data_IF_209709105492
#
_entry.id   IF_209709105492
#
_cell.length_a   1.000
_cell.length_b   1.000
_cell.length_c   1.000
_cell.angle_alpha   90.00
_cell.angle_beta   90.00
_cell.angle_gamma   90.00
#
_symmetry.space_group_name_H-M   'P 1'
#
loop_
_entity.id
_entity.type
_entity.pdbx_description
1 polymer ?
#
# COMPACT_ATOMS: atom_id res chain seq x y z
N UNK A 1 2.48 27.60 0.69
CA UNK A 1 1.53 28.36 0.52
C UNK A 1 0.49 28.51 1.36
N UNK A 2 0.03 29.33 1.23
CA UNK A 2 -1.14 30.30 2.28
C UNK A 2 -2.32 28.97 2.61
N UNK A 3 -2.11 27.51 2.72
CA UNK A 3 -2.78 26.46 3.05
C UNK A 3 -2.27 25.42 4.21
N UNK A 4 -1.17 26.22 5.20
CA UNK A 4 -1.11 25.57 5.86
C UNK A 4 -1.75 26.19 7.17
N UNK A 5 -2.27 25.78 8.41
CA UNK A 5 -3.08 26.23 9.31
C UNK A 5 -1.73 26.32 9.91
N UNK A 6 -0.32 26.73 9.90
CA UNK A 6 0.76 27.27 10.59
C UNK A 6 1.49 28.08 9.77
N UNK A 7 2.19 28.74 9.41
CA UNK A 7 3.04 29.33 8.59
C UNK A 7 4.63 28.99 9.09
N UNK A 8 4.90 28.91 10.81
CA UNK A 8 5.91 28.84 11.00
C UNK A 8 6.37 27.07 11.41
N UNK A 9 6.97 26.65 10.43
CA UNK A 9 7.40 24.88 10.28
C UNK A 9 7.59 24.68 11.69
N UNK A 10 9.22 25.90 12.27
CA UNK A 10 9.49 25.10 13.34
C UNK A 10 8.21 24.72 14.66
N UNK A 11 7.52 25.44 14.53
CA UNK A 11 6.37 25.62 15.43
C UNK A 11 5.56 24.11 15.47
N UNK A 12 5.04 23.82 13.91
CA UNK A 12 4.51 22.72 13.58
C UNK A 12 5.09 21.39 14.35
N UNK A 13 6.44 21.59 13.75
CA UNK A 13 7.39 20.34 14.30
C UNK A 13 7.61 20.14 15.85
N UNK A 14 7.82 21.36 16.42
CA UNK A 14 7.65 21.13 18.00
C UNK A 14 6.06 20.64 18.42
N UNK A 15 5.04 20.78 17.67
CA UNK A 15 3.81 20.42 18.26
C UNK A 15 4.03 18.69 17.73
N UNK A 16 4.12 18.23 16.90
CA UNK A 16 4.44 17.20 16.57
C UNK A 16 5.52 16.28 17.21
N UNK A 17 6.42 16.38 17.71
CA UNK A 17 7.09 16.13 18.42
C UNK A 17 6.37 15.80 20.43
N UNK A 18 6.00 16.63 20.33
CA UNK A 18 5.15 16.50 21.67
C UNK A 18 3.81 15.62 21.49
N UNK A 19 3.04 15.83 20.73
CA UNK A 19 1.77 14.99 20.22
C UNK A 19 2.18 13.23 20.39
N UNK A 20 0.94 13.22 20.70
CA UNK A 20 0.85 11.74 21.42
C UNK A 20 -0.52 11.11 20.63
N UNK A 21 -0.64 9.86 20.41
CA UNK A 21 -1.50 9.19 20.43
C UNK A 21 -2.11 8.98 18.74
N UNK A 22 -3.13 8.50 18.13
CA UNK A 22 -3.85 8.30 16.99
C UNK A 22 -4.22 9.38 16.11
N UNK A 23 -3.83 9.60 14.73
CA UNK A 23 -4.51 9.98 13.49
C UNK A 23 -5.06 9.54 12.61
N UNK A 24 -6.21 9.72 12.05
CA UNK A 24 -6.55 9.64 10.79
C UNK A 24 -7.28 10.41 9.81
N UNK A 25 -6.46 10.43 8.84
CA UNK A 25 -6.85 11.21 7.70
C UNK A 25 -7.13 10.66 6.27
N UNK A 26 -8.35 11.31 5.89
CA UNK A 26 -8.82 10.78 5.01
C UNK A 26 -9.18 11.70 3.85
N UNK A 27 -8.77 11.25 2.59
CA UNK A 27 -8.91 12.29 1.22
C UNK A 27 -9.17 11.53 0.18
N UNK A 28 -10.19 12.25 -0.53
CA UNK A 28 -10.95 12.32 -1.90
C UNK A 28 -9.78 11.76 -2.98
N UNK A 29 -9.22 10.43 -3.20
CA UNK A 29 -8.25 10.47 -4.70
C UNK A 29 -9.10 9.82 -6.21
N UNK A 30 -8.34 10.59 -7.05
CA UNK A 30 -8.83 10.14 -7.92
C UNK A 30 -9.47 9.07 -8.35
N UNK A 31 -9.10 7.91 -7.51
CA UNK A 31 -9.44 6.38 -7.52
C UNK A 31 -10.33 5.80 -6.56
N UNK A 32 -11.02 6.54 -5.99
CA UNK A 32 -11.58 6.61 -4.49
C UNK A 32 -10.78 7.15 -3.16
N UNK A 33 -11.73 6.40 -2.30
CA UNK A 33 -11.27 7.34 -0.84
C UNK A 33 -9.51 6.39 -0.62
N UNK A 34 -8.42 7.64 -0.26
CA UNK A 34 -7.01 7.02 0.76
C UNK A 34 -7.07 7.45 1.95
N UNK A 35 -6.91 6.80 2.67
CA UNK A 35 -6.46 6.80 4.29
C UNK A 35 -5.12 6.69 4.29
N UNK A 36 -4.76 7.82 5.45
CA UNK A 36 -3.51 7.68 6.47
C UNK A 36 -4.10 7.28 7.96
N UNK A 37 -3.33 6.18 8.59
CA UNK A 37 -3.49 6.34 9.94
C UNK A 37 -2.36 6.20 10.01
N UNK A 38 -2.15 7.14 11.21
CA UNK A 38 -0.68 7.47 11.69
C UNK A 38 -0.44 7.57 13.52
N UNK A 39 0.15 6.85 14.21
CA UNK A 39 0.19 7.00 15.31
C UNK A 39 1.66 7.39 16.32
N UNK A 40 1.59 8.35 16.80
CA UNK A 40 2.75 9.02 17.15
C UNK A 40 2.80 8.77 19.26
N UNK A 41 4.05 8.82 19.22
CA UNK A 41 4.57 8.52 20.53
C UNK A 41 5.23 9.53 21.16
N UNK A 42 5.11 10.10 22.52
CA UNK A 42 5.71 11.47 22.91
C UNK A 42 7.15 10.85 23.08
N UNK A 43 8.10 11.90 22.02
CA UNK A 43 9.44 12.08 22.67
C UNK A 43 9.89 10.98 21.10
N UNK A 44 9.17 10.86 20.76
CA UNK A 44 9.75 9.84 18.94
C UNK A 44 10.01 11.13 18.04
N UNK A 45 10.71 11.54 17.68
CA UNK A 45 10.90 12.50 16.11
C UNK A 45 10.24 11.50 15.29
N UNK A 46 10.13 10.44 14.74
CA UNK A 46 9.36 9.51 13.57
C UNK A 46 8.38 8.99 14.23
N UNK A 47 7.42 8.42 13.30
CA UNK A 47 5.98 7.68 13.24
C UNK A 47 6.11 6.84 13.63
N UNK A 48 5.48 6.05 14.98
CA UNK A 48 5.54 4.75 15.19
C UNK A 48 4.82 3.87 14.65
N UNK A 49 3.79 4.41 14.15
CA UNK A 49 3.16 3.41 12.91
C UNK A 49 2.68 4.94 11.65
N UNK A 50 2.65 4.13 10.74
CA UNK A 50 2.20 4.80 9.40
C UNK A 50 1.61 3.94 8.41
N UNK A 51 0.24 3.34 8.60
CA UNK A 51 -0.68 2.45 7.73
C UNK A 51 -1.05 3.41 6.68
N UNK A 52 -1.33 3.33 5.46
CA UNK A 52 -1.63 3.99 4.46
C UNK A 52 -2.50 2.73 3.75
N UNK A 53 -3.87 2.89 3.64
CA UNK A 53 -4.89 2.19 2.68
C UNK A 53 -5.24 2.92 1.41
N UNK A 54 -4.59 2.57 0.10
CA UNK A 54 -4.32 3.07 -1.01
C UNK A 54 -5.54 2.57 -1.62
N UNK A 55 -6.46 3.54 -2.47
CA UNK A 55 -7.68 3.16 -3.09
C UNK A 55 -7.90 1.78 -4.12
N UNK A 56 -6.60 2.07 -5.34
CA UNK A 56 -6.57 0.77 -6.00
C UNK A 56 -5.99 -0.01 -4.60
N UNK A 57 -5.69 -0.72 -3.93
CA UNK A 57 -5.71 -2.24 -3.28
C UNK A 57 -6.50 -2.77 -2.83
N UNK A 58 -7.70 -1.96 -2.42
CA UNK A 58 -8.57 -2.73 -2.40
C UNK A 58 -9.88 -2.73 -3.50
N UNK A 59 -9.80 -1.79 -4.80
CA UNK A 59 -10.65 -2.19 -5.71
C UNK A 59 -10.15 -3.04 -6.76
N UNK A 60 -8.47 -3.52 -6.46
CA UNK A 60 -8.13 -4.72 -7.28
C UNK A 60 -8.74 -6.38 -6.70
N UNK A 61 -9.16 -6.14 -5.60
CA UNK A 61 -9.83 -7.51 -5.05
C UNK A 61 -10.99 -7.40 -4.99
N UNK A 62 -11.63 -6.78 -6.10
CA UNK A 62 -13.15 -6.82 -7.04
C UNK A 62 -12.89 -7.14 -8.45
N UNK A 63 -11.68 -7.49 -9.02
CA UNK A 63 -11.18 -7.65 -10.11
C UNK A 63 -11.33 -9.36 -10.56
N UNK A 64 -10.93 -10.07 -9.30
CA UNK A 64 -11.77 -11.34 -9.40
C UNK A 64 -12.82 -11.78 -9.55
N UNK A 65 -13.79 -11.13 -9.21
CA UNK A 65 -15.64 -11.35 -9.28
C UNK A 65 -15.89 -10.66 -10.92
N UNK A 66 -15.47 -9.64 -10.68
CA UNK A 66 -15.68 -9.01 -12.35
C UNK A 66 -15.15 -9.57 -13.13
N UNK A 67 -14.01 -10.61 -13.41
CA UNK A 67 -13.78 -11.52 -14.25
C UNK A 67 -14.52 -12.80 -14.55
N UNK A 68 -15.22 -13.10 -13.53
CA UNK A 68 -16.21 -14.52 -13.27
C UNK A 68 -17.01 -14.62 -14.83
N UNK A 69 -16.67 -15.21 -15.73
CA UNK A 69 -17.76 -15.63 -16.93
C UNK A 69 -17.41 -14.58 -18.12
N UNK A 70 -16.40 -13.74 -17.65
CA UNK A 70 -15.95 -12.94 -18.79
C UNK A 70 -14.87 -13.72 -19.47
N UNK A 71 -14.91 -13.25 -20.74
CA UNK A 71 -13.70 -14.16 -22.00
C UNK A 71 -12.31 -13.47 -21.52
N UNK A 72 -11.22 -14.51 -21.90
CA UNK A 72 -10.26 -14.20 -21.84
C UNK A 72 -9.54 -12.47 -22.24
N UNK A 73 -10.00 -12.70 -23.78
CA UNK A 73 -9.84 -11.52 -23.98
C UNK A 73 -10.43 -9.89 -23.24
N UNK A 74 -11.58 -10.01 -22.61
CA UNK A 74 -11.95 -8.98 -21.42
C UNK A 74 -11.12 -8.89 -19.97
N UNK A 75 -10.28 -9.17 -19.83
CA UNK A 75 -8.92 -9.36 -18.79
C UNK A 75 -8.40 -7.73 -18.95
N UNK A 76 -7.66 -7.28 -20.08
CA UNK A 76 -7.22 -6.26 -20.28
C UNK A 76 -8.33 -5.09 -19.81
N UNK A 77 -9.23 -4.97 -20.27
CA UNK A 77 -10.27 -4.18 -20.37
C UNK A 77 -10.78 -4.36 -18.98
N UNK A 78 -11.56 -5.34 -18.30
CA UNK A 78 -12.12 -5.36 -17.11
C UNK A 78 -10.55 -4.53 -16.23
N UNK A 79 -9.70 -4.86 -16.31
CA UNK A 79 -8.54 -4.72 -15.26
C UNK A 79 -8.54 -2.95 -15.39
N UNK A 80 -8.36 -2.42 -16.63
CA UNK A 80 -8.05 -0.78 -16.80
C UNK A 80 -9.28 0.11 -16.08
N UNK A 81 -10.67 -0.65 -16.33
CA UNK A 81 -11.80 0.17 -16.06
C UNK A 81 -11.48 0.45 -14.38
N UNK A 82 -10.91 0.07 -13.52
CA UNK A 82 -10.68 0.30 -12.16
C UNK A 82 -9.62 1.62 -12.21
N UNK A 83 -8.88 1.84 -13.20
CA UNK A 83 -7.91 2.61 -13.54
C UNK A 83 -6.60 2.48 -12.25
N UNK A 84 -5.96 1.10 -12.42
CA UNK A 84 -5.28 0.32 -11.60
C UNK A 84 -3.74 1.16 -11.36
N UNK A 85 -3.45 1.42 -10.09
CA UNK A 85 -2.11 2.23 -9.94
C UNK A 85 -1.31 1.29 -8.95
N UNK A 86 -0.36 0.60 -9.47
CA UNK A 86 0.63 -0.31 -9.42
C UNK A 86 1.62 0.20 -8.31
N UNK A 87 1.83 1.22 -7.97
CA UNK A 87 2.74 2.07 -7.28
C UNK A 87 1.85 2.02 -6.00
N UNK A 88 0.51 2.24 -6.24
CA UNK A 88 0.06 1.99 -4.70
C UNK A 88 0.09 0.18 -4.23
N UNK A 89 0.54 -0.24 -4.61
CA UNK A 89 0.44 -2.05 -3.78
C UNK A 89 1.86 -2.81 -3.62
N UNK A 90 2.69 -2.02 -4.09
CA UNK A 90 4.12 -2.16 -4.39
C UNK A 90 5.10 -2.61 -2.93
N UNK A 91 3.78 -2.35 -1.69
CA UNK A 91 4.22 -2.79 -0.06
C UNK A 91 4.23 -3.65 0.67
N UNK A 92 4.87 -4.63 1.07
CA UNK A 92 4.83 -6.11 1.36
C UNK A 92 5.40 -6.24 2.62
N UNK A 93 4.81 -6.90 3.57
CA UNK A 93 5.26 -7.22 5.15
C UNK A 93 5.19 -8.54 5.09
N UNK A 94 5.79 -9.79 5.23
CA UNK A 94 5.92 -10.85 5.50
C UNK A 94 5.99 -11.15 6.95
N UNK A 95 5.33 -12.00 7.56
CA UNK A 95 5.23 -12.39 8.82
C UNK A 95 5.29 -13.86 8.97
N UNK A 96 6.05 -14.29 9.39
CA UNK A 96 6.31 -15.88 9.73
C UNK A 96 5.36 -16.35 10.95
N UNK A 97 4.57 -16.71 10.56
CA UNK A 97 3.19 -17.04 11.91
C UNK A 97 4.24 -18.16 13.15
N UNK A 98 5.32 -18.93 12.88
CA UNK A 98 5.77 -19.62 13.75
C UNK A 98 6.69 -19.37 14.36
N UNK A 99 7.82 -17.97 13.94
CA UNK A 99 8.56 -17.58 14.03
C UNK A 99 8.27 -16.24 14.87
N UNK A 100 7.38 -15.58 14.40
CA UNK A 100 7.01 -14.33 14.62
C UNK A 100 7.60 -13.19 13.48
N UNK A 101 8.51 -13.48 12.85
CA UNK A 101 9.54 -12.54 11.99
C UNK A 101 8.64 -12.09 11.25
N UNK A 102 9.04 -10.96 11.03
CA UNK A 102 8.69 -9.64 10.27
C UNK A 102 9.68 -9.22 9.54
N UNK A 103 9.60 -9.50 8.36
CA UNK A 103 10.30 -9.13 7.07
C UNK A 103 9.99 -7.88 5.93
N UNK A 104 10.54 -7.00 5.66
CA UNK A 104 9.92 -6.04 4.79
C UNK A 104 10.16 -6.15 3.53
N UNK A 105 9.15 -6.75 2.65
CA UNK A 105 10.24 -6.69 1.15
C UNK A 105 10.49 -5.50 0.36
N UNK A 106 11.90 -5.67 0.12
CA UNK A 106 12.16 -4.23 -0.99
C UNK A 106 11.36 -4.58 -2.50
N UNK A 107 11.92 -3.38 -2.76
CA UNK A 107 11.01 -4.28 -4.34
C UNK A 107 12.35 -4.82 -5.05
N UNK A 108 13.20 -4.63 -4.96
CA UNK A 108 14.51 -6.01 -5.65
C UNK A 108 14.13 -7.21 -5.60
N UNK A 109 13.98 -7.44 -3.76
CA UNK A 109 12.96 -8.29 -3.25
C UNK A 109 12.13 -9.42 -3.73
N UNK A 110 11.51 -8.75 -3.87
CA UNK A 110 9.40 -8.75 -4.80
C UNK A 110 9.75 -8.71 -5.80
N UNK A 111 10.49 -8.05 -6.68
CA UNK A 111 11.00 -8.72 -8.07
C UNK A 111 11.67 -10.20 -7.99
N UNK A 112 12.63 -10.46 -7.62
CA UNK A 112 13.47 -12.00 -7.49
C UNK A 112 12.62 -12.77 -7.54
N UNK A 113 11.87 -12.88 -6.45
CA UNK A 113 10.75 -13.71 -5.99
C UNK A 113 9.64 -13.87 -7.61
N UNK A 114 9.47 -13.31 -8.15
CA UNK A 114 8.41 -13.04 -8.71
C UNK A 114 9.14 -13.98 -10.25
N UNK A 115 10.46 -13.66 -10.40
CA UNK A 115 11.03 -14.39 -11.79
C UNK A 115 11.42 -15.55 -11.21
N UNK A 116 11.34 -16.10 -9.99
CA UNK A 116 11.91 -17.03 -9.05
C UNK A 116 10.68 -18.14 -9.67
N UNK A 117 9.39 -17.54 -9.13
CA UNK A 117 7.73 -18.13 -9.39
C UNK A 117 7.32 -18.18 -10.78
N UNK A 118 7.97 -17.58 -11.63
CA UNK A 118 7.62 -17.55 -13.28
C UNK A 118 8.69 -18.80 -13.85
N UNK A 119 10.12 -18.95 -13.58
CA UNK A 119 11.15 -20.18 -13.55
C UNK A 119 10.12 -21.29 -13.54
N UNK A 120 9.46 -21.43 -12.22
CA UNK A 120 9.49 -22.77 -11.67
C UNK A 120 7.74 -23.28 -12.13
N UNK A 121 6.68 -22.04 -12.51
CA UNK A 121 5.84 -22.31 -13.01
C UNK A 121 5.78 -22.56 -14.85
N UNK A 122 6.92 -22.01 -15.34
CA UNK A 122 7.31 -22.97 -16.69
C UNK A 122 7.54 -23.78 -17.10
N UNK A 123 8.44 -24.34 -15.38
CA UNK A 123 9.34 -25.63 -15.99
C UNK A 123 8.43 -27.09 -15.06
N UNK A 124 7.28 -26.34 -14.48
CA UNK A 124 5.85 -27.10 -14.32
C UNK A 124 5.25 -27.67 -15.37
N UNK A 125 5.21 -26.60 -16.22
CA UNK A 125 3.89 -26.48 -17.18
C UNK A 125 4.67 -27.08 -18.84
N UNK A 126 5.86 -27.24 -18.77
CA UNK A 126 6.80 -27.94 -19.49
C UNK A 126 6.83 -29.49 -19.23
N UNK A 127 6.06 -29.83 -18.41
CA UNK A 127 6.26 -31.47 -17.69
C UNK A 127 4.97 -32.03 -18.00
#
# INVERSE_FOLDING_TARGET
GTILAEPKMAKVLKTLKKAEGEGVGRHEAPRGECIHYVRLESGKETLSTWKIRAPTYVNLMAVPTMLKGAQLADVPIVFASIDPCISCTNRAIVVDLKTKRKTLLTDEELHQLCVEKTRRLSNELAR
#
